data_IF_887382058043
#
_entry.id   IF_887382058043
#
_cell.length_a   1.000
_cell.length_b   1.000
_cell.length_c   1.000
_cell.angle_alpha   90.00
_cell.angle_beta   90.00
_cell.angle_gamma   90.00
#
_symmetry.space_group_name_H-M   'P 1'
#
loop_
_entity.id
_entity.type
_entity.pdbx_description
1 polymer ?
#
# COMPACT_ATOMS: atom_id res chain seq x y z
N UNK A 1 25.00 1.05 4.44
CA UNK A 1 24.85 1.77 5.51
C UNK A 1 23.22 1.83 5.15
N UNK A 2 22.40 1.36 6.61
CA UNK A 2 20.95 1.29 6.40
C UNK A 2 20.59 2.91 6.97
N UNK A 3 19.61 3.83 5.49
CA UNK A 3 18.86 4.65 6.38
C UNK A 3 18.09 4.32 7.60
N UNK A 4 18.15 5.30 8.32
CA UNK A 4 17.80 5.52 10.19
C UNK A 4 16.69 6.45 9.94
N UNK A 5 16.30 6.35 8.76
CA UNK A 5 14.86 7.56 9.11
C UNK A 5 13.30 6.86 10.08
N UNK A 6 12.97 7.44 9.71
CA UNK A 6 11.59 6.98 10.26
C UNK A 6 10.63 6.79 9.20
N UNK A 7 9.56 5.49 9.46
CA UNK A 7 8.76 5.17 8.33
C UNK A 7 7.81 6.20 8.62
N UNK A 8 7.79 6.95 7.27
CA UNK A 8 6.31 8.03 7.70
C UNK A 8 5.19 7.10 6.77
N UNK A 9 3.93 7.37 6.95
CA UNK A 9 2.75 7.15 6.60
C UNK A 9 2.47 8.13 5.29
N UNK A 10 1.98 8.07 4.30
CA UNK A 10 0.96 8.65 3.42
C UNK A 10 -0.25 9.13 3.13
N UNK A 11 -1.24 9.85 3.92
CA UNK A 11 -2.59 9.38 4.21
C UNK A 11 -3.34 10.72 3.32
N UNK A 12 -3.98 10.39 2.51
CA UNK A 12 -4.32 11.72 1.14
C UNK A 12 -3.06 12.77 0.89
N UNK A 13 -3.15 14.29 1.41
CA UNK A 13 -1.98 14.93 1.78
C UNK A 13 -1.32 15.10 2.77
N UNK A 14 -1.32 14.02 3.76
CA UNK A 14 -0.97 14.31 5.13
C UNK A 14 0.30 13.50 5.33
N UNK A 15 1.27 13.51 5.73
CA UNK A 15 2.63 12.59 6.06
C UNK A 15 2.19 12.66 7.31
N UNK A 16 2.72 11.13 8.37
CA UNK A 16 1.93 10.72 9.54
C UNK A 16 3.69 10.32 9.84
N UNK A 17 4.43 10.49 10.88
CA UNK A 17 5.04 9.95 11.78
C UNK A 17 5.15 8.92 12.66
N UNK A 18 5.17 7.77 12.03
CA UNK A 18 5.04 6.50 13.09
C UNK A 18 5.81 6.78 14.18
N UNK A 19 6.99 6.75 14.23
CA UNK A 19 7.83 6.56 15.18
C UNK A 19 9.00 5.44 15.37
N UNK A 20 8.61 4.58 14.10
CA UNK A 20 8.59 3.38 14.27
C UNK A 20 10.22 3.18 12.82
N UNK A 21 10.96 2.99 13.39
CA UNK A 21 11.84 2.64 11.88
C UNK A 21 12.38 1.01 10.65
N UNK A 22 10.97 -0.13 11.76
CA UNK A 22 10.79 -0.63 11.34
C UNK A 22 9.43 -1.01 11.39
N UNK A 23 8.83 -0.71 9.99
CA UNK A 23 7.59 -0.92 10.06
C UNK A 23 7.09 -1.64 8.82
N UNK A 24 6.34 -2.47 8.31
CA UNK A 24 5.90 -3.36 7.24
C UNK A 24 4.95 -2.36 6.28
N UNK A 25 4.02 -3.08 5.99
CA UNK A 25 2.74 -2.57 5.75
C UNK A 25 1.16 -2.91 6.17
N UNK A 26 0.33 -1.88 6.41
CA UNK A 26 -0.98 -1.85 6.76
C UNK A 26 -1.88 -2.63 5.73
N UNK A 27 -2.53 -3.91 5.85
CA UNK A 27 -3.79 -4.04 4.93
C UNK A 27 -4.92 -4.31 5.32
N UNK A 28 -5.74 -3.25 4.92
CA UNK A 28 -7.47 -3.49 5.27
C UNK A 28 -8.11 -4.68 4.84
N UNK A 29 -9.09 -5.04 5.31
CA UNK A 29 -10.28 -5.98 5.51
C UNK A 29 -9.90 -6.36 3.89
N UNK A 30 -10.28 -7.83 3.44
CA UNK A 30 -10.28 -8.54 2.36
C UNK A 30 -9.21 -8.16 1.34
N UNK A 31 -8.13 -7.07 1.62
CA UNK A 31 -7.49 -6.87 0.85
C UNK A 31 -6.54 -8.10 0.19
N UNK A 32 -5.98 -8.10 -1.04
CA UNK A 32 -5.77 -9.19 -1.78
C UNK A 32 -4.49 -8.93 -2.48
N UNK A 33 -3.27 -9.75 -2.31
CA UNK A 33 -2.08 -9.25 -2.67
C UNK A 33 -1.49 -10.30 -3.55
N UNK A 34 -1.63 -9.93 -4.68
CA UNK A 34 -0.91 -10.46 -5.59
C UNK A 34 0.85 -11.46 -5.52
N UNK A 35 0.82 -12.52 -5.57
CA UNK A 35 2.20 -13.06 -5.41
C UNK A 35 3.49 -11.98 -5.85
N UNK A 36 4.50 -12.10 -5.67
CA UNK A 36 5.78 -11.45 -5.77
C UNK A 36 5.69 -9.88 -5.54
N UNK A 37 4.44 -9.61 -4.82
CA UNK A 37 4.60 -7.93 -4.56
C UNK A 37 5.30 -7.93 -3.66
N UNK A 38 5.33 -6.16 -3.80
CA UNK A 38 6.82 -5.73 -2.58
C UNK A 38 5.42 -4.45 -2.31
N UNK A 39 5.04 -4.60 -0.87
CA UNK A 39 4.82 -3.42 -0.17
C UNK A 39 6.14 -2.96 0.61
N UNK A 40 6.31 -1.72 0.06
CA UNK A 40 7.06 -1.15 0.89
C UNK A 40 6.59 -0.66 2.42
N UNK A 41 8.10 -0.07 2.93
CA UNK A 41 7.59 0.25 4.60
C UNK A 41 6.55 1.75 4.26
N UNK A 42 5.48 1.49 5.39
CA UNK A 42 4.20 2.83 5.35
C UNK A 42 3.40 2.51 4.33
N UNK A 43 4.09 1.65 3.54
CA UNK A 43 2.40 1.33 2.30
C UNK A 43 1.05 0.87 3.23
N UNK A 44 -0.05 1.70 2.82
CA UNK A 44 -1.44 1.58 3.27
C UNK A 44 -2.21 0.52 2.27
N UNK A 45 -2.76 -0.70 2.13
CA UNK A 45 -3.67 -1.01 1.55
C UNK A 45 -4.99 -0.72 2.05
N UNK A 46 -6.02 0.09 1.54
CA UNK A 46 -7.31 -0.07 1.48
C UNK A 46 -7.98 -1.40 1.83
N UNK A 47 -9.74 -1.63 2.30
CA UNK A 47 -10.25 -2.61 2.52
C UNK A 47 -10.73 -2.87 0.92
N UNK A 48 -11.04 -4.30 0.88
CA UNK A 48 -11.43 -4.57 -0.45
C UNK A 48 -10.63 -4.40 -1.57
N UNK A 49 -9.29 -4.23 -1.90
CA UNK A 49 -8.53 -3.65 -2.70
C UNK A 49 -7.94 -4.94 -3.06
N UNK A 50 -7.17 -4.68 -4.91
CA UNK A 50 -6.65 -5.73 -5.04
C UNK A 50 -5.30 -5.31 -5.61
N UNK A 51 -4.13 -6.05 -5.38
CA UNK A 51 -3.13 -5.61 -5.59
C UNK A 51 -2.54 -6.88 -6.81
N UNK A 52 -2.30 -6.58 -7.99
CA UNK A 52 -1.52 -7.99 -9.29
C UNK A 52 -0.64 -8.23 -8.83
N UNK A 53 0.17 -9.53 -9.24
CA UNK A 53 1.06 -9.93 -9.11
C UNK A 53 2.17 -9.20 -9.31
N UNK A 54 3.68 -9.33 -8.82
CA UNK A 54 4.86 -8.58 -9.42
C UNK A 54 4.52 -6.94 -9.16
N UNK A 55 3.49 -6.70 -8.40
CA UNK A 55 3.29 -5.01 -8.22
C UNK A 55 4.75 -4.20 -7.22
N UNK A 56 5.07 -3.43 -7.05
CA UNK A 56 5.32 -2.57 -6.28
C UNK A 56 5.14 -1.51 -6.13
N UNK A 57 4.52 -1.52 -4.37
CA UNK A 57 3.84 -0.80 -3.60
C UNK A 57 4.26 0.44 -2.75
N UNK A 58 3.65 1.47 -2.83
CA UNK A 58 4.54 2.60 -2.15
C UNK A 58 3.26 3.67 -1.90
N UNK A 59 2.98 4.29 -0.32
CA UNK A 59 2.15 4.96 0.06
C UNK A 59 0.65 4.41 -0.17
N UNK A 60 -0.42 4.79 -0.14
CA UNK A 60 -1.55 4.41 0.15
C UNK A 60 -2.57 4.09 -0.74
N UNK A 61 -3.28 3.30 -1.10
CA UNK A 61 -4.15 2.17 -2.08
C UNK A 61 -5.06 2.77 -1.23
N UNK A 62 -6.09 3.47 -1.60
CA UNK A 62 -7.72 3.48 -1.29
C UNK A 62 -8.57 2.26 -1.27
N UNK A 63 -9.65 1.85 -0.91
CA UNK A 63 -10.60 0.84 -0.63
C UNK A 63 -11.18 0.67 -2.06
N UNK A 64 -11.50 -0.37 -2.01
CA UNK A 64 -12.51 -0.85 -3.70
C UNK A 64 -11.92 -0.59 -4.69
N UNK A 65 -10.63 -0.68 -4.69
CA UNK A 65 -9.70 -0.62 -5.86
C UNK A 65 -8.78 -1.93 -6.54
N UNK A 66 -8.59 -1.76 -7.64
CA UNK A 66 -7.35 -3.03 -8.21
C UNK A 66 -5.99 -2.18 -8.51
N UNK A 67 -4.81 -2.14 -7.96
CA UNK A 67 -3.68 -1.85 -8.44
C UNK A 67 -3.28 -2.45 -9.28
N UNK A 68 -2.89 -2.46 -10.88
CA UNK A 68 -2.51 -3.30 -11.65
C UNK A 68 -0.58 -3.04 -11.64
N UNK A 69 -0.49 -4.42 -12.48
CA UNK A 69 1.49 -3.93 -12.60
C UNK A 69 1.78 -3.31 -13.15
N UNK A 70 1.20 -2.12 -14.03
CA UNK A 70 1.75 -0.77 -14.72
C UNK A 70 1.47 0.20 -14.01
N UNK A 71 1.63 0.19 -12.55
CA UNK A 71 0.69 1.67 -11.49
C UNK A 71 -0.69 1.92 -11.79
N UNK A 72 -1.42 1.12 -12.87
CA UNK A 72 -2.73 1.93 -12.69
C UNK A 72 -3.72 1.21 -12.06
N UNK A 73 -4.27 2.43 -11.34
CA UNK A 73 -5.44 2.43 -10.40
C UNK A 73 -6.70 2.47 -11.13
N UNK A 74 -7.22 1.48 -10.06
CA UNK A 74 -9.13 0.91 -11.18
C UNK A 74 -9.80 1.48 -9.96
N UNK A 75 -10.76 1.98 -10.22
CA UNK A 75 -12.10 1.66 -8.98
C UNK A 75 -12.57 0.09 -9.12
N UNK A 76 -13.03 -0.64 -8.21
CA UNK A 76 -13.92 -1.65 -8.21
C UNK A 76 -15.60 -1.56 -8.49
N UNK A 77 -15.68 -2.36 -9.38
CA UNK A 77 -17.04 -2.04 -9.96
C UNK A 77 -18.00 -2.83 -8.42
N UNK A 78 -18.54 -2.17 -8.10
CA UNK A 78 -19.65 -2.86 -6.88
C UNK A 78 -20.93 -3.63 -8.17
N UNK A 79 -20.95 -4.57 -7.78
CA UNK A 79 -21.80 -5.87 -8.49
C UNK A 79 -23.13 -5.32 -7.73
#
# INVERSE_FOLDING_TARGET
KGDRSLVTLRVGTQRLETGLKKMGALLGDYAEIGCNSVLNPGTIIGRNTQVYPLTMVRGTIPPDCILKQNGSLVAKNKS
#
